data_IF_506775721139
#
_entry.id   IF_506775721139
#
_cell.length_a   1.000
_cell.length_b   1.000
_cell.length_c   1.000
_cell.angle_alpha   90.00
_cell.angle_beta   90.00
_cell.angle_gamma   90.00
#
_symmetry.space_group_name_H-M   'P 1'
#
loop_
_entity.id
_entity.type
_entity.pdbx_description
1 polymer ?
#
# COMPACT_ATOMS: atom_id res chain seq x y z
N UNK A 1 21.55 -6.06 -15.98
CA UNK A 1 21.39 -7.22 -14.82
C UNK A 1 20.24 -6.48 -13.87
N UNK A 2 19.02 -7.42 -13.23
CA UNK A 2 18.29 -7.15 -12.51
C UNK A 2 18.70 -6.96 -11.16
N UNK A 3 18.63 -5.73 -10.81
CA UNK A 3 19.31 -5.57 -9.15
C UNK A 3 18.33 -5.92 -8.14
N UNK A 4 17.39 -6.99 -8.08
CA UNK A 4 16.60 -7.64 -7.54
C UNK A 4 16.64 -7.21 -6.22
N UNK A 5 18.38 -7.27 -5.98
CA UNK A 5 18.80 -7.44 -4.22
C UNK A 5 18.50 -6.22 -3.75
N UNK A 6 17.91 -5.14 -4.67
CA UNK A 6 17.46 -3.39 -4.17
C UNK A 6 16.34 -3.69 -3.49
N UNK A 7 15.50 -4.58 -4.14
CA UNK A 7 13.86 -4.54 -3.06
C UNK A 7 14.13 -5.17 -2.00
N UNK A 8 15.19 -5.72 -1.49
CA UNK A 8 15.50 -6.05 0.29
C UNK A 8 15.24 -4.41 0.96
N UNK A 9 15.17 -3.28 0.00
CA UNK A 9 14.71 -2.15 0.53
C UNK A 9 13.12 -2.08 0.90
N UNK A 10 12.93 -2.37 0.27
CA UNK A 10 11.21 -2.37 0.55
C UNK A 10 10.40 -3.48 2.04
N UNK A 11 11.71 -4.46 2.10
CA UNK A 11 11.15 -5.49 3.14
C UNK A 11 11.25 -4.67 4.50
N UNK A 12 9.99 -4.19 4.80
CA UNK A 12 9.68 -3.74 6.15
C UNK A 12 9.39 -4.84 7.11
N UNK A 13 8.28 -5.51 6.99
CA UNK A 13 7.51 -6.47 7.58
C UNK A 13 6.70 -7.47 7.39
N UNK A 14 6.57 -8.33 8.17
CA UNK A 14 5.74 -9.59 7.75
C UNK A 14 4.79 -9.04 7.37
N UNK A 15 3.99 -9.63 6.47
CA UNK A 15 2.84 -10.10 5.82
C UNK A 15 1.38 -9.94 6.52
N UNK A 16 1.61 -11.14 7.28
CA UNK A 16 0.96 -10.50 8.72
C UNK A 16 0.67 -10.27 9.81
N UNK A 17 2.27 -9.04 10.31
CA UNK A 17 2.02 -8.14 10.97
C UNK A 17 1.25 -6.91 10.46
N UNK A 18 1.61 -6.64 8.97
CA UNK A 18 0.85 -5.11 8.32
C UNK A 18 -0.19 -5.89 8.10
N UNK A 19 -1.38 -7.20 8.33
CA UNK A 19 -2.25 -6.72 8.23
C UNK A 19 -3.29 -6.62 9.82
N UNK A 20 -2.30 -7.69 10.25
CA UNK A 20 -3.14 -7.33 11.78
C UNK A 20 -2.92 -5.69 12.32
N UNK A 21 -1.92 -5.00 12.10
CA UNK A 21 -1.87 -3.38 12.66
C UNK A 21 -2.67 -2.35 11.61
N UNK A 22 -2.79 -3.29 10.71
CA UNK A 22 -4.22 -2.69 9.43
C UNK A 22 -5.53 -2.51 10.05
N UNK A 23 -5.47 -3.79 10.49
CA UNK A 23 -7.07 -4.17 11.27
C UNK A 23 -7.02 -3.33 12.75
N UNK A 24 -6.42 -3.75 13.70
CA UNK A 24 -6.32 -2.98 14.84
C UNK A 24 -6.46 -1.32 14.55
N UNK A 25 -5.57 -0.77 13.66
CA UNK A 25 -6.13 0.65 13.85
C UNK A 25 -6.80 1.29 12.51
N UNK A 26 -7.62 0.59 11.92
CA UNK A 26 -8.65 0.81 11.13
C UNK A 26 -8.39 1.79 9.52
N UNK A 27 -7.10 0.50 9.22
CA UNK A 27 -6.67 1.25 7.90
C UNK A 27 -5.21 2.46 8.18
N UNK A 28 -5.38 3.19 9.07
CA UNK A 28 -4.66 4.01 9.40
C UNK A 28 -2.82 3.35 9.04
N UNK A 29 -2.56 2.34 9.70
CA UNK A 29 -1.36 1.63 9.46
C UNK A 29 -1.39 0.90 7.77
N UNK A 30 -2.23 0.83 6.81
CA UNK A 30 -1.41 0.89 5.47
C UNK A 30 -1.65 2.08 4.95
N UNK A 31 -2.08 3.39 5.42
CA UNK A 31 -1.90 4.51 5.04
C UNK A 31 -0.18 4.97 5.40
N UNK A 32 0.43 4.57 6.29
CA UNK A 32 1.46 5.05 6.89
C UNK A 32 2.87 4.07 6.13
N UNK A 33 2.53 2.39 5.82
CA UNK A 33 2.95 1.50 4.97
C UNK A 33 3.02 2.11 3.38
N UNK A 34 1.91 2.59 3.32
CA UNK A 34 1.87 3.11 1.40
C UNK A 34 3.06 4.27 1.20
N UNK A 35 3.13 5.13 2.55
CA UNK A 35 4.06 6.15 2.66
C UNK A 35 5.45 5.67 2.92
N UNK A 36 5.40 5.00 3.31
CA UNK A 36 6.98 4.59 3.36
C UNK A 36 7.45 3.97 2.31
N UNK A 37 6.61 2.99 1.63
CA UNK A 37 7.28 2.40 0.41
C UNK A 37 7.42 2.99 -0.81
N UNK A 38 6.51 4.31 -0.89
CA UNK A 38 6.15 5.78 -1.81
C UNK A 38 8.03 6.41 -1.68
N UNK A 39 8.02 6.23 -0.54
CA UNK A 39 9.35 6.90 0.00
C UNK A 39 10.60 6.80 -1.29
N UNK A 40 10.17 4.92 -0.66
CA UNK A 40 11.46 3.92 -1.11
C UNK A 40 11.35 4.23 -2.75
N UNK A 41 10.05 4.10 -3.50
CA UNK A 41 9.98 3.80 -4.77
C UNK A 41 10.77 5.13 -5.33
N UNK A 42 9.99 6.32 -4.42
CA UNK A 42 10.30 7.89 -5.07
C UNK A 42 12.39 7.83 -5.32
N UNK A 43 12.62 7.51 -4.27
CA UNK A 43 14.15 7.16 -4.35
C UNK A 43 14.87 6.67 -5.85
N UNK A 44 14.34 5.68 -6.03
CA UNK A 44 14.91 4.81 -7.12
C UNK A 44 14.52 4.95 -8.70
N UNK A 45 13.42 5.66 -8.77
CA UNK A 45 13.36 6.43 -9.95
C UNK A 45 13.33 8.05 -10.36
N UNK A 46 13.27 8.08 -11.78
CA UNK A 46 13.05 9.57 -12.07
C UNK A 46 12.50 10.33 -11.26
N UNK A 47 12.63 11.68 -11.18
CA UNK A 47 11.38 12.64 -10.66
C UNK A 47 10.10 13.11 -11.64
N UNK A 48 10.06 12.75 -13.00
CA UNK A 48 8.96 12.46 -14.12
C UNK A 48 7.85 11.37 -13.33
N UNK A 49 9.11 9.97 -12.70
CA UNK A 49 8.03 8.84 -12.45
C UNK A 49 7.45 8.70 -10.88
N UNK A 50 8.10 9.78 -10.35
CA UNK A 50 7.79 9.46 -8.88
C UNK A 50 6.49 9.34 -8.79
N UNK A 51 5.92 8.93 -7.53
CA UNK A 51 4.70 8.79 -7.27
C UNK A 51 4.14 10.73 -5.89
N UNK A 52 3.28 11.46 -6.45
CA UNK A 52 3.14 12.73 -5.95
C UNK A 52 3.24 12.62 -4.66
N UNK A 53 3.78 13.52 -3.88
CA UNK A 53 3.59 13.58 -2.69
C UNK A 53 2.11 14.07 -1.58
N UNK A 54 1.89 14.85 -2.28
CA UNK A 54 0.54 15.23 -2.69
C UNK A 54 -0.50 14.19 -2.48
N UNK A 55 -0.51 13.41 -3.37
CA UNK A 55 -1.99 12.31 -3.31
C UNK A 55 -1.17 11.13 -2.12
N UNK A 56 0.32 11.05 -1.89
CA UNK A 56 0.28 10.20 -0.29
C UNK A 56 -0.10 11.10 0.94
N UNK A 57 -0.63 12.62 0.57
CA UNK A 57 -0.85 13.47 1.58
C UNK A 57 -2.68 13.30 2.07
N UNK A 58 -2.87 13.63 0.85
CA UNK A 58 -4.43 13.46 0.62
C UNK A 58 -5.02 11.39 1.24
N UNK A 59 -4.00 10.72 0.93
CA UNK A 59 -4.30 9.51 1.48
C UNK A 59 -3.95 9.43 3.37
N UNK A 60 -3.03 9.78 3.77
CA UNK A 60 -2.90 9.91 5.29
C UNK A 60 -4.20 10.56 6.12
N UNK A 61 -4.71 12.44 5.15
CA UNK A 61 -5.66 12.70 5.50
C UNK A 61 -6.61 11.98 5.73
N UNK A 62 -7.54 11.25 4.96
CA UNK A 62 -8.61 10.67 4.72
C UNK A 62 -8.53 9.45 5.54
N UNK A 63 -7.27 8.66 5.77
CA UNK A 63 -7.33 7.79 6.33
C UNK A 63 -7.57 8.31 8.29
N UNK A 64 -7.29 9.07 8.50
CA UNK A 64 -7.27 9.86 10.08
C UNK A 64 -8.45 10.37 10.09
N UNK A 65 -9.10 10.86 8.90
CA UNK A 65 -10.82 11.63 8.52
C UNK A 65 -11.91 10.34 9.10
N UNK A 66 -11.40 9.22 8.51
CA UNK A 66 -11.96 7.89 8.49
C UNK A 66 -12.11 7.60 9.77
N UNK A 67 -11.04 7.68 10.67
CA UNK A 67 -10.76 6.78 11.94
C UNK A 67 -11.51 7.44 13.07
N UNK A 68 -11.55 9.29 13.02
CA UNK A 68 -11.96 10.41 13.78
C UNK A 68 -13.51 10.05 13.60
N UNK A 69 -13.86 9.69 12.58
CA UNK A 69 -16.00 9.72 12.32
C UNK A 69 -16.15 8.45 12.95
N UNK A 70 -15.37 7.23 12.32
CA UNK A 70 -15.77 5.91 13.06
C UNK A 70 -15.50 6.18 14.58
N UNK A 71 -14.85 6.71 15.23
CA UNK A 71 -14.80 7.02 16.89
C UNK A 71 -16.14 7.76 17.09
N UNK A 72 -16.15 8.98 16.04
CA UNK A 72 -17.09 10.23 16.66
C UNK A 72 -18.52 9.46 16.54
N UNK A 73 -19.08 7.90 15.56
CA UNK A 73 -20.05 7.47 15.65
C UNK A 73 -20.25 6.47 16.66
N UNK A 74 -19.27 6.23 17.49
CA UNK A 74 -19.49 5.18 18.59
C UNK A 74 -19.96 6.30 19.49
N UNK A 75 -20.20 7.52 19.80
CA UNK A 75 -20.51 8.54 20.82
C UNK A 75 -21.86 8.92 20.31
N UNK A 76 -22.08 9.13 19.36
CA UNK A 76 -23.41 10.04 18.86
C UNK A 76 -24.85 9.13 18.67
N UNK A 77 -25.48 9.18 19.84
CA UNK A 77 -26.62 8.57 19.78
C UNK A 77 -27.46 8.39 18.53
N UNK A 78 -27.46 9.18 17.77
CA UNK A 78 -27.76 9.64 16.07
C UNK A 78 -27.68 9.61 15.33
N UNK A 79 -26.67 9.13 15.15
CA UNK A 79 -25.21 9.23 13.82
C UNK A 79 -25.59 8.88 12.87
N UNK A 80 -26.79 8.91 11.91
CA UNK A 80 -26.52 8.29 10.76
C UNK A 80 -26.10 8.75 9.54
N UNK A 81 -26.12 10.22 9.72
CA UNK A 81 -25.39 11.37 8.66
C UNK A 81 -23.71 10.91 8.88
N UNK A 82 -23.43 10.61 10.04
CA UNK A 82 -21.64 10.63 10.27
C UNK A 82 -21.31 8.98 9.51
N UNK A 83 -22.19 8.33 9.89
CA UNK A 83 -22.01 6.94 9.31
C UNK A 83 -21.91 6.77 7.79
N UNK A 84 -23.25 7.67 7.13
CA UNK A 84 -23.08 7.79 5.60
C UNK A 84 -21.89 8.59 5.14
N UNK A 85 -21.07 9.55 5.97
CA UNK A 85 -19.89 10.27 5.73
C UNK A 85 -18.92 9.47 5.74
N UNK A 86 -18.66 8.85 7.10
CA UNK A 86 -17.38 7.66 7.24
C UNK A 86 -17.75 6.75 6.18
N UNK A 87 -18.81 6.17 5.61
CA UNK A 87 -18.43 4.52 4.50
C UNK A 87 -18.24 4.98 3.21
N UNK A 88 -18.21 6.76 2.64
CA UNK A 88 -18.03 7.31 1.96
C UNK A 88 -16.61 7.67 1.88
N UNK A 89 -16.02 8.06 2.86
CA UNK A 89 -14.62 8.32 3.47
C UNK A 89 -13.72 6.76 3.32
N UNK A 90 -14.57 5.52 3.65
CA UNK A 90 -13.71 4.47 3.42
C UNK A 90 -13.27 4.06 2.26
N UNK A 91 -14.77 4.16 1.12
CA UNK A 91 -14.49 4.25 -0.08
C UNK A 91 -13.99 4.72 -0.74
N UNK A 92 -13.77 5.86 -0.14
CA UNK A 92 -12.46 6.71 -0.84
C UNK A 92 -11.13 6.84 -0.83
N UNK A 93 -10.72 5.92 0.56
CA UNK A 93 -9.71 5.79 0.60
C UNK A 93 -9.34 4.26 0.33
N UNK A 94 -10.29 3.14 0.74
CA UNK A 94 -9.62 2.05 -0.61
C UNK A 94 -9.20 2.39 -1.77
N UNK A 95 -10.29 2.70 -2.70
CA UNK A 95 -9.48 3.62 -4.13
C UNK A 95 -8.47 4.17 -4.11
N UNK A 96 -8.45 4.77 -3.33
CA UNK A 96 -6.85 5.82 -3.35
C UNK A 96 -5.69 4.82 -3.16
N UNK A 97 -5.93 3.42 -1.85
CA UNK A 97 -5.25 2.23 -1.61
C UNK A 97 -4.99 1.39 -3.02
N UNK A 98 -6.20 1.17 -3.60
CA UNK A 98 -5.91 0.54 -5.17
C UNK A 98 -5.29 1.60 -6.26
N UNK A 99 -5.26 2.63 -6.36
CA UNK A 99 -4.84 3.21 -7.36
C UNK A 99 -3.00 3.35 -6.70
N UNK A 100 -2.92 3.43 -5.81
CA UNK A 100 -1.59 3.37 -5.66
C UNK A 100 -1.10 2.63 -5.46
N UNK A 101 -1.47 0.95 -5.30
CA UNK A 101 -0.99 -0.21 -5.47
C UNK A 101 -0.58 -0.57 -6.96
N UNK A 102 -1.42 0.15 -7.94
CA UNK A 102 -0.89 0.18 -9.36
C UNK A 102 -0.09 1.16 -9.95
N UNK A 103 -0.32 1.98 -9.12
CA UNK A 103 1.00 3.16 -9.39
C UNK A 103 2.63 2.06 -8.59
N UNK A 104 2.46 1.87 -7.65
CA UNK A 104 4.02 0.94 -7.14
C UNK A 104 4.46 -0.12 -7.73
N UNK A 105 3.32 -0.93 -8.04
CA UNK A 105 3.39 -2.80 -9.01
C UNK A 105 4.12 -1.53 -10.36
N UNK A 106 3.22 -0.66 -11.19
CA UNK A 106 3.58 -0.35 -12.85
C UNK A 106 5.88 0.04 -12.06
N UNK A 107 5.86 0.85 -11.13
CA UNK A 107 6.99 1.49 -10.89
C UNK A 107 8.25 0.26 -10.85
N UNK A 108 7.97 -0.97 -9.77
CA UNK A 108 8.92 -1.92 -9.66
C UNK A 108 9.04 -3.18 -10.98
N UNK A 109 7.92 -3.19 -11.64
CA UNK A 109 7.66 -4.21 -12.68
C UNK A 109 8.66 -3.67 -13.30
N UNK A 110 8.63 -2.63 -13.83
CA UNK A 110 9.64 -1.16 -14.79
C UNK A 110 10.75 -1.14 -14.30
N UNK A 111 10.74 -1.02 -12.76
CA UNK A 111 12.49 -0.54 -12.90
C UNK A 111 13.31 -1.61 -12.39
N UNK A 112 12.66 -3.33 -12.02
CA UNK A 112 13.77 -4.73 -12.31
C UNK A 112 13.31 -5.26 -13.24
N UNK A 113 12.47 -4.59 -14.40
CA UNK A 113 12.49 -5.26 -15.68
C UNK A 113 11.79 -6.57 -15.51
N UNK A 114 10.69 -6.74 -14.38
CA UNK A 114 9.82 -8.40 -14.36
C UNK A 114 8.99 -7.72 -15.86
N UNK A 115 8.86 -9.06 -16.16
CA UNK A 115 7.42 -9.66 -17.01
C UNK A 115 6.54 -9.84 -16.25
N UNK A 116 5.62 -10.42 -16.82
CA UNK A 116 4.17 -11.59 -16.52
C UNK A 116 5.06 -12.72 -16.73
N UNK A 117 5.99 -13.16 -17.53
CA UNK A 117 6.38 -14.77 -17.37
C UNK A 117 7.63 -14.58 -15.99
N UNK A 118 7.92 -13.87 -15.45
CA UNK A 118 8.62 -13.72 -14.07
C UNK A 118 7.92 -14.15 -12.79
N UNK A 119 8.12 -14.88 -12.38
CA UNK A 119 7.53 -15.53 -10.94
C UNK A 119 7.85 -14.43 -10.07
N UNK A 120 8.49 -13.42 -10.05
CA UNK A 120 8.98 -11.69 -9.28
C UNK A 120 7.52 -10.88 -9.64
N UNK A 121 6.80 -11.42 -10.80
CA UNK A 121 5.42 -10.63 -11.53
C UNK A 121 4.92 -10.27 -10.33
N UNK A 122 4.69 -8.77 -9.86
CA UNK A 122 2.94 -8.39 -9.23
C UNK A 122 2.49 -8.65 -10.15
N UNK A 123 0.83 -9.33 -9.72
CA UNK A 123 -0.24 -9.48 -10.72
C UNK A 123 -1.32 -8.21 -10.41
N UNK A 124 -1.92 -7.84 -11.19
CA UNK A 124 -3.14 -6.97 -11.37
C UNK A 124 -4.11 -6.79 -10.88
N UNK A 125 -4.91 -7.83 -11.27
CA UNK A 125 -5.69 -9.11 -10.28
C UNK A 125 -5.47 -8.74 -8.87
N UNK A 126 -4.38 -9.46 -8.30
CA UNK A 126 -3.95 -9.50 -7.11
C UNK A 126 -3.87 -7.90 -6.23
N UNK A 127 -3.45 -7.52 -7.11
CA UNK A 127 -3.06 -5.59 -6.40
C UNK A 127 -4.56 -5.02 -6.53
N UNK A 128 -6.03 -5.59 -7.41
CA UNK A 128 -7.07 -4.76 -7.25
C UNK A 128 -7.82 -5.41 -5.94
N UNK A 129 -7.37 -6.71 -5.31
CA UNK A 129 -7.81 -6.92 -4.43
C UNK A 129 -7.29 -7.35 -2.87
N UNK A 130 -6.20 -6.82 -2.83
CA UNK A 130 -5.52 -6.98 -1.85
C UNK A 130 -4.43 -6.24 -1.34
N UNK A 131 -4.43 -5.03 -2.53
CA UNK A 131 -3.70 -3.83 -1.81
C UNK A 131 -3.95 -3.00 -0.60
N UNK A 132 -3.14 -2.63 0.41
CA UNK A 132 -1.48 -3.01 -0.26
C UNK A 132 -0.59 -4.16 0.98
N UNK A 133 -1.60 -4.86 1.27
CA UNK A 133 -1.25 -6.39 1.71
C UNK A 133 0.01 -7.36 0.67
N UNK A 134 -1.01 -7.46 -0.13
CA UNK A 134 0.04 -8.06 -1.46
C UNK A 134 0.82 -7.79 -1.90
N UNK A 135 1.31 -5.96 -1.99
CA UNK A 135 2.47 -5.68 -2.27
C UNK A 135 3.69 -6.06 -1.57
N UNK A 136 3.20 -5.68 -0.01
CA UNK A 136 4.57 -6.72 0.87
C UNK A 136 4.41 -7.94 1.04
N UNK A 137 3.09 -8.75 0.65
CA UNK A 137 3.47 -10.55 0.46
C UNK A 137 4.34 -10.36 -0.77
N UNK A 138 4.18 -10.08 -1.72
CA UNK A 138 5.30 -9.98 -3.21
C UNK A 138 6.55 -9.58 -2.94
N UNK A 139 6.82 -8.77 -2.20
CA UNK A 139 8.30 -8.10 -1.76
C UNK A 139 8.89 -9.25 -0.85
N UNK A 140 7.97 -9.61 0.27
CA UNK A 140 8.22 -10.92 1.20
C UNK A 140 8.82 -12.26 0.13
N UNK A 141 8.05 -12.72 -1.03
CA UNK A 141 8.03 -13.46 -1.43
C UNK A 141 9.52 -13.70 -2.08
N UNK A 142 9.53 -11.88 -3.14
CA UNK A 142 11.06 -12.10 -4.13
C UNK A 142 11.99 -12.30 -3.26
N UNK A 143 12.29 -11.34 -2.12
CA UNK A 143 13.60 -11.23 -1.16
C UNK A 143 13.71 -13.15 -1.01
N UNK A 144 12.65 -13.80 -0.24
CA UNK A 144 12.82 -15.08 0.48
C UNK A 144 13.61 -15.44 -0.78
N UNK A 145 13.21 -16.23 -2.21
CA UNK A 145 13.16 -16.90 -3.16
C UNK A 145 15.22 -16.41 -3.86
N UNK A 146 15.29 -15.31 -3.06
CA UNK A 146 16.62 -14.66 -3.61
C UNK A 146 17.80 -15.06 -2.78
N UNK A 147 17.32 -14.87 -1.33
CA UNK A 147 18.23 -15.19 -0.18
C UNK A 147 18.61 -16.88 -0.13
N UNK A 148 17.28 -18.01 -0.38
CA UNK A 148 17.69 -19.02 -0.14
C UNK A 148 18.84 -19.61 -1.87
N UNK A 149 19.17 -18.87 -2.56
CA UNK A 149 19.75 -19.05 -3.42
C UNK A 149 21.13 -18.79 -3.76
N UNK A 150 21.78 -18.48 -2.84
CA UNK A 150 23.24 -18.14 -2.52
C UNK A 150 23.88 -19.16 -2.01
#
# INVERSE_FOLDING_TARGET
>A
MREIKLLEKFKDQSTWRLLSLGIVTFGVYFAHYIKSQTVTINEMVDEKDRISTGFIKVILIIAYSSLTMFIASLVVNDGQLIELISDIADSVLELLFIVWGFKARNRLNALFEISTEDEEWFSGFLTLLFTPIYFNYQINFICKAHQGRG
#
